data_IF_391324705223
#
_entry.id   IF_391324705223
#
_cell.length_a   1.000
_cell.length_b   1.000
_cell.length_c   1.000
_cell.angle_alpha   90.00
_cell.angle_beta   90.00
_cell.angle_gamma   90.00
#
_symmetry.space_group_name_H-M   'P 1'
#
loop_
_entity.id
_entity.type
_entity.pdbx_description
1 polymer ?
#
# COMPACT_ATOMS: atom_id res chain seq x y z
N UNK A 1 10.56 -15.33 7.37
CA UNK A 1 11.01 -17.05 7.30
C UNK A 1 9.43 -17.51 8.45
N UNK A 2 9.72 -16.76 9.57
CA UNK A 2 8.10 -17.82 10.37
C UNK A 2 6.94 -17.16 10.27
N UNK A 3 6.67 -16.26 9.17
CA UNK A 3 5.04 -16.47 8.72
C UNK A 3 4.78 -17.02 7.24
N UNK A 4 6.15 -16.96 6.76
CA UNK A 4 6.15 -17.96 5.37
C UNK A 4 5.93 -18.91 6.22
N UNK A 5 6.55 -19.82 6.97
CA UNK A 5 6.67 -21.32 7.16
C UNK A 5 5.29 -21.21 7.95
N UNK A 6 4.54 -20.62 8.55
CA UNK A 6 3.18 -20.97 9.41
C UNK A 6 1.55 -20.55 8.22
N UNK A 7 1.99 -19.58 7.06
CA UNK A 7 1.20 -19.69 6.08
C UNK A 7 1.43 -21.24 5.16
N UNK A 8 2.52 -21.40 4.91
CA UNK A 8 2.61 -23.28 4.25
C UNK A 8 2.08 -24.43 4.78
N UNK A 9 2.22 -24.36 6.39
CA UNK A 9 1.66 -25.43 7.16
C UNK A 9 0.10 -24.94 7.79
N UNK A 10 -0.90 -24.39 7.58
CA UNK A 10 -1.61 -23.55 8.56
C UNK A 10 -2.27 -24.80 8.03
N UNK A 11 -2.93 -25.24 9.39
CA UNK A 11 -3.51 -24.67 10.39
C UNK A 11 -1.98 -25.21 11.82
N UNK A 12 -1.45 -25.90 11.27
CA UNK A 12 -0.19 -26.76 11.77
C UNK A 12 0.68 -26.32 11.89
N UNK A 13 1.84 -25.78 13.10
CA UNK A 13 3.18 -24.82 13.29
C UNK A 13 4.18 -26.01 13.04
N UNK A 14 5.12 -26.27 12.49
CA UNK A 14 6.07 -26.92 11.77
C UNK A 14 7.60 -26.46 13.12
N UNK A 15 7.99 -27.25 13.69
CA UNK A 15 9.42 -27.01 14.80
C UNK A 15 10.14 -26.11 13.82
N UNK A 16 10.70 -25.28 14.61
CA UNK A 16 11.87 -24.54 14.30
C UNK A 16 13.09 -24.62 15.56
N UNK A 17 14.09 -23.44 15.16
CA UNK A 17 15.07 -23.55 15.98
C UNK A 17 15.81 -21.86 15.63
N UNK A 18 14.92 -21.34 15.52
CA UNK A 18 14.68 -19.36 15.58
C UNK A 18 14.95 -19.40 16.60
N UNK A 19 15.40 -17.96 16.81
CA UNK A 19 15.45 -17.50 18.08
C UNK A 19 14.33 -16.79 18.69
N UNK A 20 13.85 -16.89 20.09
CA UNK A 20 12.64 -16.35 20.59
C UNK A 20 13.03 -15.40 20.85
N UNK A 21 11.86 -14.81 20.77
CA UNK A 21 11.44 -13.89 21.81
C UNK A 21 11.93 -13.97 23.06
N UNK A 22 13.01 -12.68 23.44
CA UNK A 22 13.42 -12.84 24.86
C UNK A 22 13.20 -11.76 26.11
N UNK A 23 11.79 -11.80 26.48
CA UNK A 23 11.32 -10.78 27.59
C UNK A 23 12.24 -10.09 28.65
N UNK A 24 13.62 -10.83 28.43
CA UNK A 24 14.74 -10.06 29.75
C UNK A 24 15.56 -9.19 28.98
N UNK A 25 15.42 -9.22 27.53
CA UNK A 25 16.03 -8.51 26.88
C UNK A 25 15.80 -7.22 26.59
N UNK A 26 14.46 -6.84 26.34
CA UNK A 26 13.33 -5.66 26.01
C UNK A 26 12.43 -5.54 27.33
N UNK A 27 12.91 -4.17 28.04
CA UNK A 27 12.22 -3.95 28.91
C UNK A 27 10.62 -2.85 28.71
N UNK A 28 10.76 -2.47 27.62
CA UNK A 28 9.59 -2.22 27.30
C UNK A 28 8.97 -2.45 25.54
N UNK A 29 7.33 -2.18 25.77
CA UNK A 29 6.88 -2.20 24.64
C UNK A 29 6.37 -0.74 24.57
N UNK A 30 6.13 0.37 23.73
CA UNK A 30 5.56 1.39 23.39
C UNK A 30 4.47 1.51 21.74
N UNK A 31 3.32 1.84 22.44
CA UNK A 31 2.24 2.42 21.46
C UNK A 31 1.78 3.83 21.76
N UNK A 32 1.62 4.05 20.24
CA UNK A 32 1.46 5.66 19.54
C UNK A 32 0.18 5.33 19.00
N UNK A 33 -0.63 6.37 18.87
CA UNK A 33 -2.16 6.59 18.01
C UNK A 33 -0.91 6.74 16.61
N UNK A 34 -1.76 6.49 15.16
CA UNK A 34 -1.04 7.20 13.91
C UNK A 34 -1.39 8.47 13.98
N UNK A 35 -0.29 9.26 13.70
CA UNK A 35 -0.79 10.50 12.76
C UNK A 35 -1.21 10.68 11.92
N UNK A 36 -2.25 10.35 11.15
CA UNK A 36 -2.97 10.48 9.81
C UNK A 36 -3.14 11.82 9.42
N UNK A 37 -2.79 13.17 10.09
CA UNK A 37 -2.85 14.09 9.24
C UNK A 37 -1.30 14.56 8.55
N UNK A 38 -0.13 14.06 9.30
CA UNK A 38 0.91 14.19 8.90
C UNK A 38 1.16 12.65 7.84
N UNK A 39 1.05 11.69 8.15
CA UNK A 39 1.39 10.43 7.56
C UNK A 39 -0.54 9.69 6.77
N UNK A 40 -0.89 11.14 5.82
CA UNK A 40 -2.44 10.74 5.33
C UNK A 40 -2.27 9.27 4.30
N UNK A 41 -1.02 8.70 3.85
CA UNK A 41 -1.03 7.37 3.24
C UNK A 41 -2.14 6.22 4.07
N UNK A 42 -2.06 6.32 5.38
CA UNK A 42 -3.05 5.65 5.94
C UNK A 42 -3.81 5.35 5.71
N UNK A 43 -4.56 7.12 5.76
CA UNK A 43 -6.20 7.41 5.78
C UNK A 43 -6.54 7.04 4.18
N UNK A 44 -5.57 7.17 3.06
CA UNK A 44 -6.25 7.23 1.74
C UNK A 44 -6.19 5.36 1.53
N UNK A 45 -5.35 4.59 2.58
CA UNK A 45 -5.38 3.03 1.98
C UNK A 45 -6.70 2.74 2.99
N UNK A 46 -7.62 3.27 4.38
CA UNK A 46 -8.51 3.28 5.21
C UNK A 46 -9.67 3.43 4.09
N UNK A 47 -9.96 4.50 3.44
CA UNK A 47 -10.64 5.14 2.33
C UNK A 47 -10.60 3.93 1.54
N UNK A 48 -9.39 3.24 0.55
CA UNK A 48 -9.53 2.27 -0.27
C UNK A 48 -10.20 1.09 0.02
N UNK A 49 -9.50 0.65 1.29
CA UNK A 49 -10.81 -0.78 1.92
C UNK A 49 -11.71 -0.33 1.96
N UNK A 50 -12.57 1.06 3.07
CA UNK A 50 -13.71 1.09 2.95
C UNK A 50 -14.54 1.33 1.49
N UNK A 51 -13.88 1.73 0.52
CA UNK A 51 -14.86 2.13 -0.93
C UNK A 51 -14.98 1.07 -1.46
N UNK A 52 -13.58 0.13 -1.69
CA UNK A 52 -13.62 -1.27 -1.66
C UNK A 52 -13.30 -1.63 -3.91
N UNK A 53 -14.05 -2.57 -4.68
CA UNK A 53 -14.27 -2.59 -5.72
C UNK A 53 -13.03 -2.08 -5.90
N UNK A 54 -12.49 -1.64 -6.93
CA UNK A 54 -10.83 -1.37 -8.15
C UNK A 54 -9.96 -0.23 -7.15
N UNK A 55 -11.18 0.40 -5.95
CA UNK A 55 -10.21 1.51 -5.18
C UNK A 55 -8.97 1.19 -4.83
N UNK A 56 -8.65 -0.28 -4.20
CA UNK A 56 -7.08 -0.44 -3.53
C UNK A 56 -6.35 -0.54 -4.63
N UNK A 57 -6.70 -1.25 -5.79
CA UNK A 57 -5.74 -1.19 -7.45
C UNK A 57 -5.09 0.01 -7.41
N UNK A 58 -6.35 1.09 -8.25
CA UNK A 58 -5.72 1.93 -8.15
C UNK A 58 -4.63 3.20 -7.26
N UNK A 59 -5.15 2.86 -5.75
CA UNK A 59 -3.82 3.44 -4.89
C UNK A 59 -2.74 2.71 -5.22
N UNK A 60 -2.60 1.44 -5.44
CA UNK A 60 -1.63 0.58 -4.82
C UNK A 60 -0.93 1.03 -6.67
N UNK A 61 -1.23 1.31 -7.93
CA UNK A 61 -0.71 1.65 -9.10
C UNK A 61 -0.49 2.94 -9.02
N UNK A 62 -0.76 3.99 -8.52
CA UNK A 62 -0.34 5.38 -8.31
C UNK A 62 1.25 5.57 -7.43
N UNK A 63 0.77 4.36 -5.78
CA UNK A 63 2.03 4.53 -5.30
C UNK A 63 3.22 4.35 -6.03
N UNK A 64 2.70 3.03 -6.70
CA UNK A 64 4.13 2.30 -7.50
C UNK A 64 4.82 3.52 -8.47
N UNK A 65 4.04 3.97 -8.95
CA UNK A 65 4.48 5.16 -10.18
C UNK A 65 5.40 6.18 -9.37
N UNK A 66 4.43 6.45 -8.64
CA UNK A 66 4.81 8.02 -7.77
C UNK A 66 6.20 7.80 -6.77
N UNK A 67 6.24 6.69 -6.17
CA UNK A 67 7.72 5.68 -5.34
C UNK A 67 8.85 5.65 -6.50
N UNK A 68 8.26 5.13 -7.27
CA UNK A 68 9.32 4.91 -8.72
C UNK A 68 10.05 6.39 -9.13
N UNK A 69 9.12 7.45 -9.21
CA UNK A 69 9.93 8.83 -9.64
C UNK A 69 10.29 9.70 -8.19
N UNK A 70 10.14 9.19 -7.24
CA UNK A 70 10.52 9.90 -5.99
C UNK A 70 12.11 9.44 -5.92
N UNK A 71 12.08 7.83 -6.06
CA UNK A 71 13.58 7.25 -5.71
C UNK A 71 14.56 7.42 -7.02
N UNK A 72 13.84 8.31 -8.39
CA UNK A 72 14.64 9.05 -8.95
C UNK A 72 14.79 10.46 -9.21
N UNK A 73 14.71 10.97 -7.99
CA UNK A 73 14.37 12.54 -7.91
C UNK A 73 13.89 13.48 -8.45
N UNK A 74 12.60 12.78 -8.95
CA UNK A 74 11.86 13.51 -10.08
C UNK A 74 10.74 14.52 -8.86
N UNK A 75 9.92 13.54 -8.07
CA UNK A 75 9.65 14.04 -7.24
C UNK A 75 10.08 14.03 -5.72
N UNK A 76 9.15 15.25 -5.07
CA UNK A 76 9.79 15.19 -3.39
C UNK A 76 9.20 14.23 -2.84
N UNK A 77 8.92 13.91 -1.49
CA UNK A 77 8.35 12.56 -0.44
C UNK A 77 6.78 12.96 -0.03
N UNK A 78 6.39 14.84 -0.11
CA UNK A 78 5.16 14.57 0.21
C UNK A 78 4.69 14.94 -1.07
N UNK A 79 5.15 14.53 -2.20
CA UNK A 79 4.20 14.60 -3.99
C UNK A 79 3.97 13.32 -3.62
N UNK A 80 4.37 12.03 -3.11
CA UNK A 80 3.73 10.85 -3.31
C UNK A 80 2.33 10.70 -2.73
N UNK A 81 1.60 11.54 -1.51
CA UNK A 81 0.96 11.52 -1.17
C UNK A 81 -0.15 11.91 -2.21
N UNK A 82 0.26 12.99 -2.65
CA UNK A 82 -0.54 14.23 -3.72
C UNK A 82 -0.95 13.30 -4.84
N UNK A 83 -0.02 12.55 -5.36
CA UNK A 83 -0.67 11.88 -6.91
C UNK A 83 -1.09 10.66 -6.47
N UNK A 84 -0.92 10.14 -5.48
CA UNK A 84 -2.09 9.13 -4.79
C UNK A 84 -3.21 9.18 -5.11
N UNK A 85 -3.33 10.45 -4.21
CA UNK A 85 -5.24 10.88 -3.59
C UNK A 85 -5.51 11.32 -5.09
N UNK A 86 -4.89 11.94 -5.70
CA UNK A 86 -5.24 12.85 -7.03
C UNK A 86 -5.51 11.69 -8.00
N UNK A 87 -4.94 10.44 -8.35
CA UNK A 87 -5.23 9.37 -8.99
C UNK A 87 -6.29 8.49 -8.73
N UNK A 88 -6.62 8.46 -7.16
CA UNK A 88 -8.00 7.89 -6.61
C UNK A 88 -9.25 8.44 -6.82
N UNK A 89 -8.82 10.07 -6.56
CA UNK A 89 -10.14 11.04 -7.27
C UNK A 89 -10.53 11.05 -8.65
N UNK A 90 -9.59 10.67 -9.41
CA UNK A 90 -9.72 10.71 -10.94
C UNK A 90 -10.23 9.42 -11.48
N UNK A 91 -9.30 8.16 -11.37
CA UNK A 91 -10.07 7.54 -12.11
C UNK A 91 -11.23 6.48 -11.99
N UNK A 92 -11.87 6.11 -12.84
CA UNK A 92 -13.33 5.59 -12.64
C UNK A 92 -13.56 4.41 -11.28
N UNK A 93 -14.68 4.66 -10.61
CA UNK A 93 -14.67 3.32 -9.82
C UNK A 93 -15.44 2.46 -10.19
N UNK A 94 -15.14 1.49 -9.79
CA UNK A 94 -15.94 0.21 -10.44
C UNK A 94 -15.84 -0.73 -8.69
N UNK A 95 -17.84 -0.72 -9.07
CA UNK A 95 -17.87 -1.38 -7.33
C UNK A 95 -17.64 -2.97 -7.47
N UNK A 96 -17.47 -3.62 -8.69
CA UNK A 96 -17.53 -4.53 -8.95
C UNK A 96 -16.53 -5.19 -9.90
N UNK A 97 -15.36 -5.13 -10.30
CA UNK A 97 -14.36 -5.45 -10.91
C UNK A 97 -13.93 -6.61 -11.11
N UNK A 98 -14.09 -7.63 -12.69
CA UNK A 98 -13.52 -8.11 -13.41
C UNK A 98 -12.30 -8.21 -13.39
N UNK A 99 -11.76 -9.44 -13.37
CA UNK A 99 -10.16 -9.33 -13.40
C UNK A 99 -9.55 -8.46 -14.65
N UNK A 100 -10.51 -8.11 -15.98
CA UNK A 100 -10.34 -7.30 -16.79
C UNK A 100 -9.82 -6.05 -16.80
N UNK A 101 -11.14 -5.30 -15.98
CA UNK A 101 -11.25 -4.29 -15.17
C UNK A 101 -10.29 -3.95 -13.82
N UNK A 102 -9.61 -4.75 -13.46
CA UNK A 102 -8.52 -4.95 -12.45
C UNK A 102 -7.25 -4.06 -13.71
N UNK A 103 -7.14 -4.71 -14.49
CA UNK A 103 -6.06 -4.77 -15.56
C UNK A 103 -5.62 -3.19 -16.37
N UNK A 104 -7.53 -2.97 -16.68
CA UNK A 104 -7.74 -1.94 -17.22
C UNK A 104 -7.36 -0.12 -15.88
N UNK A 105 -8.10 -0.97 -14.89
CA UNK A 105 -7.83 0.17 -13.89
C UNK A 105 -6.44 0.29 -13.40
N UNK A 106 -5.33 -0.40 -13.53
CA UNK A 106 -4.47 -0.55 -13.02
C UNK A 106 -3.53 0.46 -14.22
N UNK A 107 -4.00 0.06 -15.60
CA UNK A 107 -3.09 0.90 -16.78
C UNK A 107 -3.09 2.26 -16.55
N UNK A 108 -5.01 2.27 -16.52
CA UNK A 108 -5.16 3.91 -16.44
C UNK A 108 -4.47 4.76 -15.33
N UNK A 109 -4.67 3.97 -13.98
CA UNK A 109 -3.63 4.61 -12.71
C UNK A 109 -2.53 4.93 -13.35
N UNK A 110 -1.81 4.29 -13.68
CA UNK A 110 -0.29 4.38 -13.76
C UNK A 110 -0.03 5.68 -14.82
N UNK A 111 -1.06 5.26 -15.92
CA UNK A 111 -1.04 6.45 -16.93
C UNK A 111 -1.24 7.51 -16.14
N UNK A 112 -2.39 7.60 -15.48
CA UNK A 112 -2.86 9.31 -15.42
C UNK A 112 -1.74 9.86 -13.99
N UNK A 113 -0.93 9.06 -13.25
CA UNK A 113 -0.14 9.00 -12.17
C UNK A 113 0.90 9.68 -12.97
N UNK A 114 1.95 9.13 -13.73
CA UNK A 114 2.73 9.30 -14.64
C UNK A 114 2.49 10.95 -15.52
N UNK A 115 1.18 11.10 -16.06
CA UNK A 115 1.18 12.46 -16.63
C UNK A 115 0.94 13.18 -15.14
N UNK A 116 1.03 13.40 -13.67
CA UNK A 116 1.29 14.36 -12.56
C UNK A 116 2.35 15.07 -12.72
N UNK A 117 3.18 13.91 -13.18
CA UNK A 117 5.05 13.83 -12.45
C UNK A 117 5.89 14.14 -13.74
N UNK A 118 5.22 14.01 -14.94
CA UNK A 118 5.91 14.55 -15.91
C UNK A 118 7.33 13.53 -16.75
N UNK A 119 6.49 11.83 -16.57
CA UNK A 119 7.42 10.90 -16.85
C UNK A 119 7.56 10.67 -18.13
#
# INVERSE_FOLDING_TARGET
>A
KLPIQYAMAFPQRIANDYPRFDFRKISQLTFEEPDIKTFRNLHLAMEALKRGGNMPCVLNAANEIAVFAFLRNRIGFLDITEVVERTMDRITFIAQPTLNDYYESDGEARNFAASLIQL
#
